data_IF_166081523573
#
_entry.id   IF_166081523573
#
_cell.length_a   1.000
_cell.length_b   1.000
_cell.length_c   1.000
_cell.angle_alpha   90.00
_cell.angle_beta   90.00
_cell.angle_gamma   90.00
#
_symmetry.space_group_name_H-M   'P 1'
#
loop_
_entity.id
_entity.type
_entity.pdbx_description
1 polymer ?
#
# COMPACT_ATOMS: atom_id res chain seq x y z
N UNK A 1 0.76 15.68 13.65
CA UNK A 1 1.87 14.19 14.30
C UNK A 1 1.39 13.54 13.31
N UNK A 2 2.70 12.40 12.77
CA UNK A 2 3.11 11.81 12.21
C UNK A 2 3.03 10.11 12.68
N UNK A 3 2.67 9.18 11.92
CA UNK A 3 2.30 8.14 12.66
C UNK A 3 3.16 7.34 11.40
N UNK A 4 3.67 6.33 11.56
CA UNK A 4 4.55 5.77 10.99
C UNK A 4 4.56 3.93 11.60
N UNK A 5 5.14 2.88 11.06
CA UNK A 5 5.16 1.56 12.04
C UNK A 5 6.73 1.93 12.73
N UNK A 6 6.70 1.44 13.91
CA UNK A 6 7.81 1.08 14.31
C UNK A 6 8.60 0.59 14.11
N UNK A 7 10.35 1.34 13.96
CA UNK A 7 11.18 0.41 13.17
C UNK A 7 11.53 -1.33 13.27
N UNK A 8 11.11 -2.06 14.59
CA UNK A 8 10.64 -3.24 14.74
C UNK A 8 10.07 -4.05 14.06
N UNK A 9 8.77 -3.17 13.44
CA UNK A 9 8.31 -4.12 11.99
C UNK A 9 9.00 -4.76 10.83
N UNK A 10 10.40 -3.85 10.79
CA UNK A 10 11.46 -4.71 9.98
C UNK A 10 12.21 -6.11 10.17
N UNK A 11 11.85 -6.21 11.45
CA UNK A 11 12.12 -7.70 12.15
C UNK A 11 11.60 -8.74 11.70
N UNK A 12 10.03 -8.51 11.39
CA UNK A 12 8.95 -9.28 10.91
C UNK A 12 9.28 -9.77 9.30
N UNK A 13 10.39 -9.37 8.34
CA UNK A 13 10.57 -9.50 7.01
C UNK A 13 10.99 -11.14 6.81
N UNK A 14 10.75 -12.07 6.62
CA UNK A 14 10.86 -13.16 6.68
C UNK A 14 11.70 -13.52 5.20
N UNK A 15 11.33 -13.11 4.19
CA UNK A 15 11.31 -12.74 2.34
C UNK A 15 11.14 -11.94 1.82
N UNK A 16 12.01 -11.40 0.78
CA UNK A 16 11.46 -10.43 -0.18
C UNK A 16 11.00 -11.10 -1.27
N UNK A 17 9.55 -10.91 -1.24
CA UNK A 17 8.70 -11.60 -2.61
C UNK A 17 8.82 -10.92 -3.96
N UNK A 18 9.40 -9.07 -3.56
CA UNK A 18 8.99 -8.65 -4.93
C UNK A 18 9.75 -7.57 -4.63
N UNK A 19 10.96 -6.79 -5.79
CA UNK A 19 11.88 -5.90 -5.78
C UNK A 19 12.12 -5.56 -7.43
N UNK A 20 11.07 -4.87 -7.85
CA UNK A 20 10.95 -4.21 -9.10
C UNK A 20 11.02 -2.33 -9.00
N UNK A 21 10.28 -1.36 -10.11
CA UNK A 21 10.56 -0.86 -10.27
C UNK A 21 8.91 -0.24 -11.25
N UNK A 22 8.20 0.72 -11.46
CA UNK A 22 7.52 0.82 -12.09
C UNK A 22 5.54 0.02 -11.62
N UNK A 23 4.77 0.59 -12.82
CA UNK A 23 4.34 -0.48 -12.42
C UNK A 23 3.99 -2.05 -12.62
N UNK A 24 3.46 -2.72 -11.37
CA UNK A 24 3.21 -3.85 -10.98
C UNK A 24 1.88 -4.84 -11.00
N UNK A 25 2.16 -5.87 -10.89
CA UNK A 25 0.89 -6.93 -10.83
C UNK A 25 1.25 -7.95 -9.67
N UNK A 26 1.12 -8.10 -8.44
CA UNK A 26 2.20 -8.95 -8.04
C UNK A 26 0.78 -10.01 -6.90
N UNK A 27 0.75 -11.60 -7.44
CA UNK A 27 -0.25 -12.55 -6.59
C UNK A 27 0.46 -12.64 -5.69
N UNK A 28 -0.04 -12.33 -4.81
CA UNK A 28 0.47 -12.86 -3.15
C UNK A 28 0.23 -14.42 -2.64
N UNK A 29 1.24 -14.79 -2.35
CA UNK A 29 1.66 -16.33 -1.97
C UNK A 29 1.09 -16.29 -0.60
N UNK A 30 0.78 -15.16 0.54
CA UNK A 30 0.62 -14.65 1.74
C UNK A 30 -0.71 -13.46 2.06
N UNK A 31 -1.32 -13.68 3.16
CA UNK A 31 -2.01 -12.36 3.33
C UNK A 31 -1.17 -11.49 4.29
N UNK A 32 0.28 -11.81 5.07
CA UNK A 32 0.97 -11.38 5.80
C UNK A 32 2.32 -10.91 5.13
N UNK A 33 1.87 -9.59 4.70
CA UNK A 33 3.17 -8.76 4.14
C UNK A 33 3.02 -7.34 4.09
N UNK A 34 4.33 -7.09 4.31
CA UNK A 34 4.86 -5.77 4.06
C UNK A 34 5.07 -4.65 2.47
N UNK A 35 4.55 -3.86 2.53
CA UNK A 35 4.58 -3.52 0.86
C UNK A 35 5.47 -2.12 0.95
N UNK A 36 6.27 -1.72 0.41
CA UNK A 36 6.79 -0.56 0.47
C UNK A 36 7.10 -0.21 -1.00
N UNK A 37 6.18 1.26 -1.29
CA UNK A 37 6.22 2.08 -2.60
C UNK A 37 7.14 3.33 -2.28
N UNK A 38 7.77 3.73 -3.37
CA UNK A 38 8.66 4.98 -3.44
C UNK A 38 8.37 5.53 -5.10
N UNK A 39 7.97 6.92 -4.85
CA UNK A 39 7.37 7.23 -6.12
C UNK A 39 7.84 8.49 -5.95
N UNK A 40 8.03 9.29 -7.74
CA UNK A 40 7.99 10.82 -7.71
C UNK A 40 6.93 11.35 -7.54
N UNK A 41 7.05 12.42 -6.89
CA UNK A 41 5.96 13.06 -6.38
C UNK A 41 4.83 14.23 -7.00
N UNK A 42 5.21 14.04 -8.35
CA UNK A 42 4.79 15.02 -9.38
C UNK A 42 3.50 14.09 -10.22
N UNK A 43 3.61 12.88 -10.10
CA UNK A 43 2.95 11.97 -10.83
C UNK A 43 1.81 11.10 -9.75
N UNK A 44 0.65 11.01 -10.25
CA UNK A 44 -0.26 10.08 -9.95
C UNK A 44 -0.14 8.33 -9.47
N UNK A 45 -0.77 8.22 -8.39
CA UNK A 45 0.06 6.46 -7.91
C UNK A 45 -0.51 5.77 -7.25
N UNK A 46 -1.43 5.22 -7.75
CA UNK A 46 -1.94 3.62 -7.73
C UNK A 46 -2.09 2.57 -6.97
N UNK A 47 -2.73 2.06 -5.93
CA UNK A 47 -2.36 1.23 -5.10
C UNK A 47 -3.59 0.20 -5.03
N UNK A 48 -4.19 -1.15 -5.53
CA UNK A 48 -5.06 -2.01 -4.91
C UNK A 48 -4.49 -3.10 -4.64
N UNK A 49 -5.43 -3.53 -3.85
CA UNK A 49 -5.59 -4.67 -3.27
C UNK A 49 -6.94 -5.38 -3.86
N UNK A 50 -6.86 -6.61 -4.40
CA UNK A 50 -7.64 -7.48 -5.28
C UNK A 50 -7.99 -8.55 -4.98
N UNK A 51 -9.01 -9.37 -5.02
CA UNK A 51 -8.81 -11.03 -4.40
C UNK A 51 -8.75 -11.91 -5.70
N UNK A 52 -9.02 -13.07 -5.52
CA UNK A 52 -9.21 -13.71 -6.90
C UNK A 52 -10.02 -13.72 -7.96
N UNK A 53 -11.54 -13.19 -7.36
CA UNK A 53 -12.63 -13.12 -7.85
C UNK A 53 -12.60 -11.71 -9.00
N UNK A 54 -11.45 -11.18 -8.72
CA UNK A 54 -11.11 -9.75 -9.25
C UNK A 54 -12.20 -8.59 -8.64
N UNK A 55 -12.51 -8.85 -7.34
CA UNK A 55 -13.18 -7.90 -6.36
C UNK A 55 -11.61 -6.98 -5.83
N UNK A 56 -11.95 -5.52 -6.05
CA UNK A 56 -10.76 -4.60 -5.67
C UNK A 56 -11.35 -4.68 -4.24
N UNK A 57 -10.85 -4.65 -3.47
CA UNK A 57 -10.92 -5.01 -1.91
C UNK A 57 -10.48 -3.19 -1.61
N UNK A 58 -9.28 -2.74 -2.00
CA UNK A 58 -9.04 -1.24 -1.69
C UNK A 58 -8.43 -1.02 -2.69
N UNK A 59 -8.93 0.41 -3.32
CA UNK A 59 -8.42 1.15 -3.72
C UNK A 59 -7.98 2.53 -3.31
N UNK A 60 -6.44 2.81 -3.11
CA UNK A 60 -5.80 4.07 -2.80
C UNK A 60 -5.24 4.44 -4.10
N UNK A 61 -5.27 5.93 -3.94
CA UNK A 61 -5.15 6.44 -5.55
C UNK A 61 -4.11 7.95 -4.65
N UNK A 62 -3.22 8.47 -4.84
CA UNK A 62 -2.43 9.60 -4.88
C UNK A 62 -2.72 10.74 -6.59
N UNK A 63 -3.16 11.66 -6.05
CA UNK A 63 -3.46 12.90 -7.33
C UNK A 63 -2.25 13.80 -6.32
N UNK A 64 -1.11 13.85 -7.58
CA UNK A 64 -0.29 14.94 -7.21
C UNK A 64 -0.60 16.39 -7.46
N UNK A 65 -1.47 16.55 -8.61
CA UNK A 65 -1.66 17.92 -8.67
C UNK A 65 -2.64 18.28 -7.32
N UNK A 66 -4.04 18.26 -6.88
CA UNK A 66 -4.38 17.93 -5.76
C UNK A 66 -3.90 18.06 -4.67
N UNK A 67 -2.58 17.45 -4.41
CA UNK A 67 -2.02 16.68 -2.91
C UNK A 67 -2.75 16.13 -2.20
N UNK A 68 -3.62 14.84 -2.66
CA UNK A 68 -4.64 14.53 -1.49
C UNK A 68 -4.10 12.92 -2.18
N UNK A 69 -4.76 12.24 -0.92
CA UNK A 69 -5.07 10.40 -0.92
C UNK A 69 -6.41 10.49 -0.70
N UNK A 70 -6.89 9.57 -1.56
CA UNK A 70 -8.08 8.68 -1.35
C UNK A 70 -7.88 7.60 -1.15
N UNK A 71 -8.76 7.11 -0.39
CA UNK A 71 -8.52 5.50 -0.13
C UNK A 71 -10.39 5.14 0.00
N UNK A 72 -10.42 4.31 -1.28
CA UNK A 72 -11.82 3.68 -1.35
C UNK A 72 -11.94 2.30 -0.95
N UNK A 73 -13.06 1.81 -0.04
CA UNK A 73 -12.72 0.27 0.62
C UNK A 73 -14.14 -0.14 -0.38
N UNK A 74 -13.77 -1.46 -0.19
CA UNK A 74 -15.04 -2.44 -0.65
C UNK A 74 -16.27 -2.31 0.00
N UNK A 75 -17.59 -2.02 -0.21
CA UNK A 75 -18.81 -1.84 0.06
C UNK A 75 -18.50 -0.40 0.97
N UNK A 76 -17.66 0.52 0.82
CA UNK A 76 -18.28 2.01 1.29
C UNK A 76 -18.55 2.94 0.62
N UNK A 77 -19.43 3.49 0.51
CA UNK A 77 -20.28 4.32 -0.34
C UNK A 77 -19.12 5.72 -0.05
N UNK A 78 -18.32 5.96 0.98
CA UNK A 78 -17.72 7.39 1.14
C UNK A 78 -15.87 6.45 1.10
N UNK A 79 -15.09 7.71 0.23
CA UNK A 79 -14.20 7.69 0.36
C UNK A 79 -13.61 8.04 1.44
N UNK A 80 -12.10 7.42 2.12
CA UNK A 80 -11.14 8.52 3.04
C UNK A 80 -10.28 9.55 2.14
N UNK A 81 -10.20 10.25 2.16
CA UNK A 81 -9.09 11.19 2.10
C UNK A 81 -8.74 12.18 3.05
N UNK A 82 -7.24 12.27 2.60
CA UNK A 82 -6.48 13.00 3.67
C UNK A 82 -5.20 14.39 2.48
N UNK A 83 -4.93 15.18 2.62
CA UNK A 83 -3.94 16.04 2.39
C UNK A 83 -2.97 15.92 2.35
N UNK A 84 -1.92 15.75 1.78
CA UNK A 84 -0.30 15.43 2.14
C UNK A 84 0.83 16.77 1.49
N UNK A 85 1.23 16.80 2.42
CA UNK A 85 2.61 17.78 2.11
C UNK A 85 3.59 17.40 1.34
N UNK A 86 3.71 16.87 0.36
CA UNK A 86 4.84 16.33 -0.49
C UNK A 86 5.69 17.09 -1.56
N UNK A 87 6.90 17.10 -0.99
CA UNK A 87 7.77 17.87 -1.70
C UNK A 87 8.47 17.41 -2.77
N UNK A 88 9.54 16.15 -2.65
CA UNK A 88 10.29 15.37 -2.95
C UNK A 88 10.08 13.99 -3.98
N UNK A 89 9.39 13.59 -2.89
CA UNK A 89 9.36 11.66 -3.19
C UNK A 89 7.65 11.03 -2.06
N UNK A 90 7.05 10.49 -2.66
CA UNK A 90 5.75 10.11 -2.25
C UNK A 90 6.13 8.50 -1.47
N UNK A 91 6.27 8.57 -0.98
CA UNK A 91 5.68 6.80 -0.28
C UNK A 91 4.47 6.33 0.20
N UNK A 92 4.66 4.98 -0.20
CA UNK A 92 3.37 4.22 0.59
C UNK A 92 3.90 2.97 1.50
N UNK A 93 4.31 3.15 2.58
CA UNK A 93 4.27 1.87 3.00
C UNK A 93 3.01 1.34 3.47
N UNK A 94 2.49 -0.22 3.20
CA UNK A 94 1.73 -1.08 3.98
C UNK A 94 1.37 -2.09 4.64
N UNK A 95 0.77 -2.11 5.70
CA UNK A 95 1.23 -3.59 6.78
C UNK A 95 -0.03 -4.66 5.69
N UNK A 96 -0.32 -5.28 5.30
CA UNK A 96 -1.53 -6.66 5.24
C UNK A 96 -1.64 -7.60 6.04
N UNK A 97 -2.27 -8.17 6.48
CA UNK A 97 -2.63 -9.39 7.70
C UNK A 97 -3.98 -9.74 6.83
N UNK A 98 -4.19 -11.62 7.49
CA UNK A 98 -5.32 -11.87 7.01
C UNK A 98 -6.66 -11.01 6.99
N UNK A 99 -7.20 -10.13 8.09
CA UNK A 99 -8.09 -9.63 8.03
C UNK A 99 -8.05 -7.79 8.21
N UNK A 100 -6.97 -7.48 7.86
CA UNK A 100 -6.47 -5.89 8.17
C UNK A 100 -5.63 -5.52 6.63
N UNK A 101 -5.76 -3.89 6.83
CA UNK A 101 -4.48 -3.53 5.98
C UNK A 101 -4.66 -1.96 7.09
N UNK A 102 -3.06 -1.62 6.92
CA UNK A 102 -3.20 -0.75 7.52
C UNK A 102 -1.79 0.45 6.22
N UNK A 103 -2.43 1.33 6.13
CA UNK A 103 -1.32 2.02 5.23
C UNK A 103 -0.77 3.27 5.38
N UNK A 104 -0.17 3.93 5.30
CA UNK A 104 1.14 4.97 6.28
C UNK A 104 1.69 5.46 4.84
N UNK A 105 1.17 7.04 4.67
CA UNK A 105 1.61 7.30 2.99
C UNK A 105 1.96 9.11 3.68
N UNK A 106 3.20 8.78 2.90
CA UNK A 106 4.24 10.50 3.06
C UNK A 106 4.98 10.22 4.21
N UNK A 107 5.44 9.11 4.50
CA UNK A 107 6.18 8.95 5.94
C UNK A 107 4.79 9.41 7.20
N UNK A 108 3.67 8.64 6.93
CA UNK A 108 2.96 8.22 8.23
C UNK A 108 2.16 10.03 8.40
N UNK A 109 2.07 11.13 7.04
CA UNK A 109 1.51 12.02 7.22
C UNK A 109 -0.02 11.96 7.10
N UNK A 110 -0.58 11.02 6.58
CA UNK A 110 -1.54 10.31 6.35
C UNK A 110 -1.98 8.88 6.45
N UNK A 111 -2.34 8.26 7.37
CA UNK A 111 -2.97 6.83 7.74
C UNK A 111 -3.94 6.45 7.81
N UNK A 112 -4.44 5.63 7.18
CA UNK A 112 -5.23 4.42 6.93
C UNK A 112 -5.87 2.90 7.41
N UNK A 113 -6.04 2.76 8.16
CA UNK A 113 -6.61 1.26 9.17
C UNK A 113 -7.62 0.81 8.57
N UNK A 114 -8.03 0.20 8.01
CA UNK A 114 -8.71 -0.91 7.76
C UNK A 114 -9.39 -2.63 7.87
N UNK A 115 -10.19 -2.39 8.13
CA UNK A 115 -10.61 -4.39 7.82
C UNK A 115 -10.41 -5.11 6.66
N UNK A 116 -9.87 -5.93 5.69
CA UNK A 116 -10.40 -6.77 4.79
C UNK A 116 -10.40 -7.70 4.73
N UNK A 117 -11.65 -8.17 4.16
CA UNK A 117 -12.38 -9.90 4.68
C UNK A 117 -12.44 -10.16 3.17
N UNK A 118 -11.59 -11.46 2.87
CA UNK A 118 -11.36 -12.14 1.81
C UNK A 118 -10.65 -13.63 2.46
N UNK A 119 -11.77 -14.57 1.97
CA UNK A 119 -10.79 -15.54 2.13
C UNK A 119 -10.25 -16.43 1.14
N UNK A 120 -10.23 -15.69 -0.38
CA UNK A 120 -9.00 -15.81 -1.05
C UNK A 120 -7.57 -15.31 -1.20
N UNK A 121 -7.00 -15.67 -2.25
CA UNK A 121 -5.82 -15.30 -2.10
C UNK A 121 -5.76 -13.31 -2.92
N UNK A 122 -4.83 -12.99 -2.06
CA UNK A 122 -5.19 -11.33 -3.27
C UNK A 122 -3.49 -11.26 -4.02
N UNK A 123 -4.18 -10.41 -4.95
CA UNK A 123 -3.17 -9.71 -5.93
C UNK A 123 -2.90 -8.22 -5.50
N UNK A 124 -1.45 -7.70 -5.28
CA UNK A 124 -1.29 -6.13 -5.39
C UNK A 124 -1.03 -5.96 -6.69
N UNK A 125 -2.28 -4.63 -7.27
CA UNK A 125 -1.56 -3.89 -8.33
C UNK A 125 -0.71 -2.42 -7.69
N UNK A 126 0.29 -1.90 -8.35
CA UNK A 126 0.28 -0.87 -8.74
C UNK A 126 0.50 -0.06 -9.34
N UNK A 127 0.04 1.29 -9.74
CA UNK A 127 0.32 2.26 -11.00
C UNK A 127 1.15 3.56 -10.97
N UNK A 128 1.98 2.95 -11.61
CA UNK A 128 3.08 4.21 -11.55
C UNK A 128 3.72 4.55 -13.03
N UNK A 129 3.92 5.97 -12.87
CA UNK A 129 4.39 5.93 -14.50
C UNK A 129 6.03 6.35 -14.83
N UNK A 130 7.02 6.36 -13.60
CA UNK A 130 8.26 6.75 -13.82
C UNK A 130 9.17 5.11 -13.13
N UNK A 131 9.67 4.79 -14.32
CA UNK A 131 10.73 3.52 -14.39
C UNK A 131 11.84 3.65 -13.38
N UNK A 132 11.64 4.77 -12.75
CA UNK A 132 12.61 4.85 -11.57
C UNK A 132 12.31 4.46 -10.05
N UNK A 133 10.72 4.55 -9.93
CA UNK A 133 9.90 4.65 -8.92
C UNK A 133 10.14 3.11 -8.74
N UNK A 134 10.41 2.56 -7.15
CA UNK A 134 10.42 1.29 -6.51
C UNK A 134 9.38 0.97 -5.46
N UNK A 135 8.94 -0.18 -5.87
CA UNK A 135 7.98 -1.34 -5.19
C UNK A 135 8.90 -2.44 -4.62
N UNK A 136 8.93 -2.88 -3.34
CA UNK A 136 9.44 -3.72 -2.64
C UNK A 136 8.02 -4.59 -1.71
N UNK A 137 8.41 -5.42 -1.26
CA UNK A 137 6.94 -6.71 -0.79
C UNK A 137 7.75 -7.85 -0.38
N UNK A 138 7.59 -7.79 0.82
CA UNK A 138 8.16 -8.70 2.03
C UNK A 138 7.20 -9.62 2.62
N UNK A 139 7.19 -10.95 2.16
CA UNK A 139 6.53 -11.81 3.64
C UNK A 139 7.21 -11.33 4.97
N UNK A 140 5.85 -11.33 5.87
CA UNK A 140 6.12 -11.14 7.23
C UNK A 140 5.29 -12.48 8.24
N UNK A 141 6.89 -12.75 8.96
CA UNK A 141 6.66 -13.70 9.69
C UNK A 141 5.78 -13.44 11.12
N UNK A 142 5.27 -14.44 11.76
CA UNK A 142 4.61 -14.56 12.83
C UNK A 142 5.64 -14.04 14.04
N UNK A 143 5.92 -13.71 15.51
CA UNK A 143 6.48 -13.46 16.20
C UNK A 143 6.42 -14.62 16.63
N UNK A 144 7.02 -16.03 16.17
CA UNK A 144 7.58 -17.28 17.45
C UNK A 144 7.81 -16.92 18.61
#
# INVERSE_FOLDING_TARGET
MLMTPVREVAQLRETCLLDTTGTNNFQAPTKSIEYLGNFASQQNVGLKVIDVSNQVLIDLQYDAQAKTVALQKYNDDQPRIATVEVTNQFDIHCLIDTSSIEIFVNNGEACFSERIYSENDIRIETDSVSEKDTVRIYQLGGMM
#
